data_IF_766919362719
#
_entry.id   IF_766919362719
#
_cell.length_a   1.000
_cell.length_b   1.000
_cell.length_c   1.000
_cell.angle_alpha   90.00
_cell.angle_beta   90.00
_cell.angle_gamma   90.00
#
_symmetry.space_group_name_H-M   'P 1'
#
loop_
_entity.id
_entity.type
_entity.pdbx_description
1 polymer ?
#
# COMPACT_ATOMS: atom_id res chain seq x y z
N UNK A 1 -12.64 12.28 -21.04
CA UNK A 1 -12.19 13.35 -20.30
C UNK A 1 -10.90 13.03 -18.90
N UNK A 2 -9.63 13.33 -19.95
CA UNK A 2 -8.85 12.79 -18.39
C UNK A 2 -8.35 14.26 -17.53
N UNK A 3 -8.86 14.11 -16.54
CA UNK A 3 -8.31 14.94 -15.38
C UNK A 3 -7.24 15.41 -15.44
N UNK A 4 -6.37 16.42 -15.49
CA UNK A 4 -5.22 16.50 -15.19
C UNK A 4 -4.70 16.95 -13.89
N UNK A 5 -3.27 15.90 -13.57
CA UNK A 5 -3.10 15.90 -12.11
C UNK A 5 -2.70 17.25 -11.41
N UNK A 6 -3.25 17.37 -10.22
CA UNK A 6 -2.83 18.86 -9.36
C UNK A 6 -1.53 18.66 -9.25
N UNK A 7 -1.02 20.39 -9.71
CA UNK A 7 0.59 20.20 -8.76
C UNK A 7 0.00 20.66 -8.01
N UNK A 8 1.25 20.68 -6.76
CA UNK A 8 1.13 20.41 -5.41
C UNK A 8 3.04 20.95 -5.00
N UNK A 9 2.78 22.18 -4.70
CA UNK A 9 4.42 23.16 -3.98
C UNK A 9 4.46 22.39 -2.70
N UNK A 10 5.87 21.58 -2.27
CA UNK A 10 5.87 21.57 -0.79
C UNK A 10 7.75 21.76 -0.80
N UNK A 11 7.37 22.55 -0.01
CA UNK A 11 8.69 22.97 0.83
C UNK A 11 9.60 21.90 1.61
N UNK A 12 10.93 21.47 1.04
CA UNK A 12 11.69 20.34 1.82
C UNK A 12 13.00 20.87 2.25
N UNK A 13 13.80 20.46 3.31
CA UNK A 13 15.25 20.89 3.43
C UNK A 13 16.00 20.23 2.25
N UNK A 14 16.93 21.07 1.91
CA UNK A 14 17.71 20.76 1.01
C UNK A 14 18.39 19.53 1.22
N UNK A 15 18.86 19.00 2.20
CA UNK A 15 19.42 18.25 2.48
C UNK A 15 18.55 16.60 1.99
N UNK A 16 16.72 16.98 2.19
CA UNK A 16 16.58 16.02 2.11
C UNK A 16 16.30 15.88 0.65
N UNK A 17 16.21 16.81 -0.54
CA UNK A 17 16.07 17.21 -1.29
C UNK A 17 17.12 16.45 -2.61
N UNK A 18 18.61 16.18 -2.10
CA UNK A 18 19.70 15.95 -2.40
C UNK A 18 19.41 14.42 -2.10
N UNK A 19 19.17 14.05 -0.87
CA UNK A 19 19.03 12.57 -0.81
C UNK A 19 17.75 11.52 -1.51
N UNK A 20 16.93 12.58 -2.09
CA UNK A 20 15.75 11.88 -2.46
C UNK A 20 15.86 11.77 -4.38
N UNK A 21 17.06 12.95 -4.86
CA UNK A 21 18.03 12.70 -6.20
C UNK A 21 18.64 11.82 -6.49
N UNK A 22 19.39 11.41 -4.90
CA UNK A 22 20.33 10.04 -5.11
C UNK A 22 19.53 8.92 -5.21
N UNK A 23 18.55 8.81 -4.32
CA UNK A 23 17.63 7.45 -4.52
C UNK A 23 17.37 7.68 -5.65
N UNK A 24 16.61 8.48 -6.25
CA UNK A 24 15.83 8.44 -7.28
C UNK A 24 16.81 8.03 -8.90
N UNK A 25 18.07 8.59 -8.63
CA UNK A 25 18.84 8.51 -9.51
C UNK A 25 19.68 6.63 -9.07
N UNK A 26 19.56 6.14 -8.02
CA UNK A 26 20.07 4.90 -8.15
C UNK A 26 18.88 3.73 -8.59
N UNK A 27 17.70 4.41 -7.93
CA UNK A 27 16.69 3.43 -8.94
C UNK A 27 16.24 3.50 -10.34
N UNK A 28 16.99 4.64 -11.00
CA UNK A 28 17.35 4.71 -12.50
C UNK A 28 15.67 5.23 -13.16
N UNK A 29 14.94 6.34 -12.15
CA UNK A 29 14.14 7.17 -12.37
C UNK A 29 14.10 8.61 -12.19
N UNK A 30 13.10 9.45 -12.57
CA UNK A 30 13.08 10.71 -12.48
C UNK A 30 13.00 11.05 -11.04
N UNK A 31 13.38 12.44 -10.36
CA UNK A 31 12.73 12.74 -8.91
C UNK A 31 11.31 12.82 -8.61
N UNK A 32 10.20 13.22 -9.84
CA UNK A 32 8.99 12.60 -9.84
C UNK A 32 8.60 11.71 -9.95
N UNK A 33 8.95 10.67 -10.72
CA UNK A 33 8.45 9.24 -10.43
C UNK A 33 9.08 8.35 -9.25
N UNK A 34 10.11 8.76 -8.96
CA UNK A 34 10.74 8.04 -7.66
C UNK A 34 9.42 8.97 -6.49
N UNK A 35 9.50 10.23 -6.50
CA UNK A 35 7.98 10.84 -5.35
C UNK A 35 7.06 9.85 -5.42
N UNK A 36 6.47 9.77 -6.78
CA UNK A 36 5.08 9.43 -6.47
C UNK A 36 5.29 8.12 -6.17
N UNK A 37 6.07 7.44 -6.22
CA UNK A 37 6.38 6.00 -6.21
C UNK A 37 6.46 5.56 -4.72
N UNK A 38 7.34 6.39 -4.05
CA UNK A 38 7.53 6.19 -2.92
C UNK A 38 6.06 7.19 -2.09
N UNK A 39 5.78 7.63 -2.27
CA UNK A 39 4.30 8.36 -1.69
C UNK A 39 3.04 6.92 -2.06
N UNK A 40 3.02 6.65 -2.99
CA UNK A 40 1.73 5.58 -3.16
C UNK A 40 2.36 4.36 -1.91
N UNK A 41 3.66 3.53 -2.02
CA UNK A 41 4.20 2.66 -1.33
C UNK A 41 3.86 2.99 0.25
N UNK A 42 4.23 4.41 0.51
CA UNK A 42 3.96 4.62 1.94
C UNK A 42 2.30 4.91 2.33
N UNK A 43 1.96 5.82 1.48
CA UNK A 43 0.04 5.18 1.66
C UNK A 43 -0.31 4.01 1.62
N UNK A 44 0.11 3.23 0.60
CA UNK A 44 -0.38 1.68 1.02
C UNK A 44 -0.23 1.20 2.16
N UNK A 45 1.23 1.37 2.60
CA UNK A 45 1.49 0.37 3.53
C UNK A 45 0.83 1.36 4.89
N UNK A 46 0.60 2.53 4.87
CA UNK A 46 -0.44 3.19 6.31
C UNK A 46 -1.41 2.61 5.92
N UNK A 47 -2.62 2.61 5.03
CA UNK A 47 -3.53 1.74 4.68
C UNK A 47 -3.54 0.29 5.06
N UNK A 48 -2.57 -0.38 4.61
CA UNK A 48 -2.70 -1.76 5.04
C UNK A 48 -2.51 -1.58 7.00
N UNK A 49 -1.58 -1.17 7.38
CA UNK A 49 -1.44 -1.33 8.92
C UNK A 49 -2.42 -1.18 9.63
N UNK A 50 -3.20 0.30 9.05
CA UNK A 50 -4.51 0.47 9.91
C UNK A 50 -5.75 -0.71 9.93
N UNK A 51 -5.35 -0.92 8.44
CA UNK A 51 -6.75 -2.13 8.04
C UNK A 51 -6.24 -3.67 9.07
N UNK A 52 -5.16 -3.85 9.41
CA UNK A 52 -4.36 -4.67 10.41
C UNK A 52 -5.37 -4.30 11.83
N UNK A 53 -4.90 -2.92 11.84
CA UNK A 53 -5.46 -2.73 13.13
C UNK A 53 -6.75 -3.00 13.34
N UNK A 54 -7.56 -2.60 12.54
CA UNK A 54 -8.78 -2.99 12.50
C UNK A 54 -9.83 -4.43 12.55
N UNK A 55 -8.58 -5.28 11.43
CA UNK A 55 -8.94 -6.90 11.45
C UNK A 55 -8.80 -7.20 13.26
N UNK A 56 -7.37 -6.93 13.96
CA UNK A 56 -7.40 -7.34 15.51
C UNK A 56 -8.38 -6.91 16.38
N UNK A 57 -9.04 -5.31 16.12
CA UNK A 57 -9.94 -5.28 16.98
C UNK A 57 -11.03 -6.23 17.01
N UNK A 58 -11.67 -6.41 15.49
CA UNK A 58 -12.63 -6.86 15.35
C UNK A 58 -12.20 -8.66 15.46
N UNK A 59 -11.55 -9.25 16.03
CA UNK A 59 -11.03 -10.45 16.46
C UNK A 59 -10.48 -11.24 14.77
N UNK A 60 -10.50 -10.41 13.80
CA UNK A 60 -10.53 -11.20 12.86
C UNK A 60 -8.95 -11.66 12.64
N UNK A 61 -8.02 -12.62 13.16
CA UNK A 61 -7.27 -13.01 12.98
C UNK A 61 -6.62 -13.97 12.03
N UNK A 62 -5.47 -14.28 11.46
CA UNK A 62 -4.85 -14.79 10.46
C UNK A 62 -5.20 -16.55 11.04
N UNK A 63 -5.37 -16.50 12.09
CA UNK A 63 -6.26 -18.52 12.59
C UNK A 63 -7.73 -18.15 12.43
N UNK A 64 -8.47 -17.34 12.74
CA UNK A 64 -9.86 -16.76 11.88
C UNK A 64 -10.41 -17.07 10.32
N UNK A 65 -9.13 -16.44 10.33
CA UNK A 65 -9.21 -16.59 8.10
C UNK A 65 -9.15 -17.47 7.75
N UNK A 66 -7.60 -18.45 8.60
CA UNK A 66 -7.37 -19.78 8.02
C UNK A 66 -8.78 -20.59 8.18
N UNK A 67 -9.57 -20.91 8.97
CA UNK A 67 -10.13 -21.69 9.71
C UNK A 67 -11.69 -21.15 8.64
N UNK A 68 -11.58 -20.27 8.63
CA UNK A 68 -13.01 -19.30 7.65
C UNK A 68 -13.03 -20.31 6.06
N UNK A 69 -11.69 -19.82 5.94
CA UNK A 69 -11.31 -19.92 4.59
C UNK A 69 -11.50 -21.88 3.98
N UNK A 70 -11.17 -22.73 5.49
CA UNK A 70 -11.34 -24.25 5.08
C UNK A 70 -13.01 -24.35 5.54
N UNK A 71 -13.97 -24.01 5.88
CA UNK A 71 -14.91 -24.23 6.07
C UNK A 71 -15.66 -23.53 4.95
N UNK A 72 -15.84 -22.57 4.01
CA UNK A 72 -16.28 -21.84 2.63
C UNK A 72 -15.50 -22.66 1.90
N UNK A 73 -14.20 -23.43 1.52
CA UNK A 73 -14.02 -24.93 0.44
C UNK A 73 -14.75 -25.69 0.67
N UNK A 74 -15.12 -26.80 2.19
CA UNK A 74 -15.90 -27.40 2.32
C UNK A 74 -17.19 -26.91 1.91
N UNK A 75 -17.93 -25.79 2.04
CA UNK A 75 -18.90 -25.27 1.42
C UNK A 75 -19.55 -25.52 0.05
N UNK A 76 -17.92 -24.90 -0.53
CA UNK A 76 -18.16 -25.17 -2.24
C UNK A 76 -17.69 -26.39 -2.61
N UNK A 77 -17.29 -27.51 -2.33
CA UNK A 77 -16.89 -28.37 -2.67
C UNK A 77 -18.26 -29.33 -2.20
N UNK A 78 -19.17 -29.53 -1.21
CA UNK A 78 -20.47 -30.17 -1.07
C UNK A 78 -21.88 -29.25 -2.05
N UNK A 79 -21.72 -28.19 -2.82
CA UNK A 79 -22.52 -27.22 -3.55
C UNK A 79 -22.39 -27.91 -4.82
N UNK A 80 -20.92 -28.37 -5.19
CA UNK A 80 -19.81 -28.85 -6.80
C UNK A 80 -20.26 -30.43 -6.61
N UNK A 81 -20.89 -30.82 -5.76
CA UNK A 81 -21.47 -32.54 -5.73
C UNK A 81 -22.90 -32.49 -5.78
#
# INVERSE_FOLDING_TARGET
>A
MIRPMPSMSVSVRAETLEAARAEAAAAGLTLSAWVDRTLSEAVWTRRFARQQERNAALGITAEYLGDEFVHLEALRRRAAG
#
